data_IF_212279442199
#
_entry.id   IF_212279442199
#
_cell.length_a   1.000
_cell.length_b   1.000
_cell.length_c   1.000
_cell.angle_alpha   90.00
_cell.angle_beta   90.00
_cell.angle_gamma   90.00
#
_symmetry.space_group_name_H-M   'P 1'
#
loop_
_entity.id
_entity.type
_entity.pdbx_description
1 polymer ?
#
# COMPACT_ATOMS: atom_id res chain seq x y z
N UNK A 1 -12.55 -31.35 3.86
CA UNK A 1 -12.72 -31.39 2.69
C UNK A 1 -12.82 -30.11 2.27
N UNK A 2 -12.13 -29.23 1.68
CA UNK A 2 -11.88 -27.63 1.58
C UNK A 2 -12.80 -27.31 1.06
N UNK A 3 -13.23 -26.08 1.07
CA UNK A 3 -14.52 -25.26 0.78
C UNK A 3 -14.13 -24.92 -0.78
N UNK A 4 -12.66 -24.73 -1.59
CA UNK A 4 -12.35 -24.45 -2.77
C UNK A 4 -12.41 -25.96 -3.66
N UNK A 5 -12.38 -26.66 -2.76
CA UNK A 5 -12.50 -28.48 -3.85
C UNK A 5 -13.97 -28.58 -3.43
N UNK A 6 -14.64 -28.06 -3.22
CA UNK A 6 -15.87 -28.33 -2.56
C UNK A 6 -16.91 -27.50 -4.34
N UNK A 7 -16.08 -26.09 -4.02
CA UNK A 7 -16.73 -25.30 -5.54
C UNK A 7 -16.64 -25.68 -6.53
N UNK A 8 -15.13 -26.58 -6.90
CA UNK A 8 -14.55 -26.81 -7.77
C UNK A 8 -15.52 -28.12 -8.27
N UNK A 9 -15.89 -29.26 -7.42
CA UNK A 9 -16.77 -30.24 -7.37
C UNK A 9 -18.40 -29.78 -7.98
N UNK A 10 -18.50 -28.36 -6.77
CA UNK A 10 -20.43 -28.18 -7.61
C UNK A 10 -20.19 -27.80 -9.36
N UNK A 11 -18.73 -27.10 -9.20
CA UNK A 11 -18.46 -26.06 -10.60
C UNK A 11 -18.63 -27.28 -11.86
N UNK A 12 -17.99 -28.51 -11.63
CA UNK A 12 -17.76 -29.83 -12.09
C UNK A 12 -19.37 -30.61 -12.50
N UNK A 13 -19.97 -30.91 -11.69
CA UNK A 13 -21.14 -30.75 -11.85
C UNK A 13 -22.64 -29.92 -12.01
N UNK A 14 -21.86 -28.86 -12.88
CA UNK A 14 -22.98 -27.88 -13.35
C UNK A 14 -23.66 -26.99 -12.46
N UNK A 15 -23.00 -26.35 -11.03
CA UNK A 15 -23.68 -25.97 -10.21
C UNK A 15 -23.14 -24.67 -10.41
N UNK A 16 -23.86 -23.88 -10.81
CA UNK A 16 -23.24 -22.00 -10.58
C UNK A 16 -23.70 -22.04 -9.06
N UNK A 17 -22.47 -21.00 -8.65
CA UNK A 17 -23.13 -21.19 -7.17
C UNK A 17 -22.58 -19.46 -6.83
N UNK A 18 -23.30 -18.46 -6.26
CA UNK A 18 -23.53 -17.43 -6.19
C UNK A 18 -23.80 -16.59 -4.58
N UNK A 19 -23.02 -16.07 -4.11
CA UNK A 19 -23.38 -15.06 -3.14
C UNK A 19 -24.38 -13.75 -3.33
N UNK A 20 -25.90 -13.93 -2.81
CA UNK A 20 -26.56 -12.95 -3.12
C UNK A 20 -25.99 -11.43 -2.31
N UNK A 21 -26.92 -9.98 -2.25
CA UNK A 21 -25.92 -9.19 -1.44
C UNK A 21 -27.39 -9.46 0.01
N UNK A 22 -28.07 -10.32 0.13
CA UNK A 22 -28.11 -10.34 1.96
C UNK A 22 -27.38 -11.39 2.13
N UNK A 23 -26.05 -12.05 1.78
CA UNK A 23 -24.76 -12.90 2.34
C UNK A 23 -25.42 -13.96 1.99
N UNK A 24 -26.16 -14.75 1.25
CA UNK A 24 -27.10 -16.19 1.25
C UNK A 24 -26.23 -16.79 -0.05
N UNK A 25 -26.13 -17.89 0.49
CA UNK A 25 -25.42 -18.57 -0.53
C UNK A 25 -26.25 -19.33 -1.90
N UNK A 26 -27.10 -18.64 -3.34
CA UNK A 26 -27.68 -18.95 -3.77
C UNK A 26 -26.91 -20.10 -4.87
N UNK A 27 -27.34 -21.53 -4.79
CA UNK A 27 -27.05 -22.43 -6.44
C UNK A 27 -28.00 -22.35 -7.01
N UNK A 28 -27.50 -22.44 -8.58
CA UNK A 28 -28.19 -22.83 -9.73
C UNK A 28 -27.47 -23.79 -10.48
N UNK A 29 -28.81 -24.36 -10.83
CA UNK A 29 -28.19 -25.69 -11.51
C UNK A 29 -29.23 -25.92 -12.93
N UNK A 30 -28.26 -26.43 -14.02
CA UNK A 30 -29.11 -27.03 -14.61
C UNK A 30 -29.67 -28.56 -14.60
N UNK A 31 -29.31 -29.43 -13.44
CA UNK A 31 -30.06 -30.30 -13.00
C UNK A 31 -30.01 -30.28 -11.68
N UNK A 32 -31.00 -31.04 -11.04
CA UNK A 32 -31.11 -31.34 -9.51
C UNK A 32 -29.41 -31.98 -9.11
N UNK A 33 -28.93 -31.26 -8.17
CA UNK A 33 -27.91 -31.79 -7.67
C UNK A 33 -28.08 -32.75 -6.88
N UNK A 34 -27.20 -33.97 -6.78
CA UNK A 34 -27.27 -35.11 -5.31
C UNK A 34 -27.27 -34.53 -4.37
N UNK A 35 -28.20 -35.31 -3.42
CA UNK A 35 -28.73 -35.01 -1.90
C UNK A 35 -27.48 -34.87 -1.02
N UNK A 36 -26.31 -36.18 -1.40
CA UNK A 36 -25.11 -35.88 -0.67
C UNK A 36 -24.58 -34.40 -1.01
N UNK A 37 -24.00 -33.83 -2.13
CA UNK A 37 -23.51 -32.93 -2.57
C UNK A 37 -24.35 -31.95 -2.19
N UNK A 38 -25.96 -31.34 -1.38
CA UNK A 38 -26.50 -30.91 -1.12
C UNK A 38 -26.13 -30.65 0.47
N UNK A 39 -26.00 -31.77 0.93
CA UNK A 39 -25.82 -31.49 2.63
C UNK A 39 -24.31 -31.54 2.89
N UNK A 40 -23.24 -31.85 1.60
CA UNK A 40 -22.48 -31.74 1.77
C UNK A 40 -22.09 -29.88 1.53
N UNK A 41 -22.40 -29.47 0.82
CA UNK A 41 -22.62 -27.78 0.82
C UNK A 41 -23.12 -26.81 1.98
N UNK A 42 -24.07 -27.31 2.18
CA UNK A 42 -25.23 -27.06 3.75
C UNK A 42 -24.29 -27.07 4.71
N UNK A 43 -23.65 -27.68 4.51
CA UNK A 43 -22.47 -28.26 6.26
C UNK A 43 -21.24 -26.87 5.78
N UNK A 44 -20.63 -26.86 5.23
CA UNK A 44 -19.69 -26.10 4.50
C UNK A 44 -20.00 -24.71 3.81
N UNK A 45 -21.63 -24.03 4.12
CA UNK A 45 -22.10 -23.15 3.53
C UNK A 45 -20.89 -21.80 3.95
N UNK A 46 -20.57 -21.94 4.90
CA UNK A 46 -19.47 -20.10 5.50
C UNK A 46 -18.53 -20.31 4.94
N UNK A 47 -18.12 -21.72 4.95
CA UNK A 47 -16.78 -21.43 4.13
C UNK A 47 -16.85 -20.89 2.75
N UNK A 48 -17.77 -21.44 2.47
CA UNK A 48 -18.13 -21.47 0.88
C UNK A 48 -18.28 -19.86 0.27
N UNK A 49 -19.53 -19.43 0.67
CA UNK A 49 -19.44 -17.58 1.18
C UNK A 49 -18.01 -17.42 1.24
N UNK A 50 -17.12 -17.10 2.22
CA UNK A 50 -16.07 -16.74 2.62
C UNK A 50 -15.09 -16.75 1.22
N UNK A 51 -14.86 -17.99 1.06
CA UNK A 51 -14.35 -18.19 -0.27
C UNK A 51 -14.42 -17.60 -1.61
N UNK A 52 -16.08 -18.11 -1.58
CA UNK A 52 -16.40 -16.98 -3.03
C UNK A 52 -16.16 -15.00 -3.27
N UNK A 53 -16.54 -14.95 -1.70
CA UNK A 53 -16.43 -13.06 -1.56
C UNK A 53 -15.18 -13.07 -1.83
N UNK A 54 -13.92 -13.56 -1.22
CA UNK A 54 -12.86 -13.46 -1.20
C UNK A 54 -12.24 -13.26 -2.49
N UNK A 55 -12.85 -14.67 -3.30
CA UNK A 55 -11.64 -14.45 -4.85
C UNK A 55 -12.93 -13.33 -5.64
N UNK A 56 -14.03 -13.12 -5.13
CA UNK A 56 -14.89 -11.66 -6.30
C UNK A 56 -14.26 -10.45 -5.77
N UNK A 57 -13.63 -10.36 -4.37
CA UNK A 57 -12.47 -8.93 -4.36
C UNK A 57 -11.61 -9.09 -4.70
N UNK A 58 -10.35 -10.68 -4.93
CA UNK A 58 -9.65 -10.34 -6.05
C UNK A 58 -9.88 -9.66 -7.08
N UNK A 59 -10.21 -10.49 -7.18
CA UNK A 59 -11.05 -10.11 -9.17
C UNK A 59 -11.06 -8.67 -9.30
N UNK A 60 -12.09 -8.22 -8.74
CA UNK A 60 -12.35 -6.69 -8.43
C UNK A 60 -11.26 -5.64 -8.15
N UNK A 61 -10.35 -5.89 -7.18
CA UNK A 61 -9.14 -5.26 -7.03
C UNK A 61 -8.27 -5.64 -7.85
N UNK A 62 -7.84 -6.60 -8.81
CA UNK A 62 -7.43 -6.79 -9.98
C UNK A 62 -7.66 -5.96 -11.09
N UNK A 63 -9.07 -5.66 -11.07
CA UNK A 63 -9.40 -4.95 -12.38
C UNK A 63 -9.30 -3.26 -11.67
N UNK A 64 -9.54 -3.05 -10.34
CA UNK A 64 -8.83 -1.70 -10.05
C UNK A 64 -7.82 -1.90 -10.60
N UNK A 65 -7.13 -2.17 -10.03
CA UNK A 65 -5.40 -1.80 -10.00
C UNK A 65 -5.05 -1.61 -11.32
N UNK A 66 -5.58 -2.75 -12.33
CA UNK A 66 -5.37 -2.27 -13.83
C UNK A 66 -5.94 -0.95 -14.11
N UNK A 67 -6.51 -0.65 -13.91
CA UNK A 67 -7.47 0.88 -14.30
C UNK A 67 -6.94 2.06 -13.52
N UNK A 68 -6.44 2.03 -12.65
CA UNK A 68 -5.18 2.63 -12.18
C UNK A 68 -3.55 2.72 -12.93
N UNK A 69 -3.51 1.58 -12.76
CA UNK A 69 -1.64 1.70 -13.58
C UNK A 69 -2.11 2.19 -15.04
N UNK A 70 -3.63 1.70 -15.66
CA UNK A 70 -3.20 2.41 -17.35
C UNK A 70 -3.56 4.37 -17.04
N UNK A 71 -4.32 4.49 -15.88
CA UNK A 71 -4.32 6.19 -15.74
C UNK A 71 -2.46 6.53 -15.26
N UNK A 72 -1.82 5.73 -14.91
CA UNK A 72 -0.41 6.37 -14.20
C UNK A 72 0.29 6.04 -15.68
N UNK A 73 0.17 5.76 -16.53
CA UNK A 73 0.89 4.91 -17.54
C UNK A 73 1.68 3.69 -16.96
N UNK A 74 1.89 3.02 -16.32
CA UNK A 74 2.24 1.89 -15.28
C UNK A 74 1.75 0.58 -15.87
N UNK A 75 2.64 -0.63 -15.46
CA UNK A 75 1.83 -1.86 -15.30
C UNK A 75 1.60 -2.09 -13.51
N UNK A 76 0.40 -2.67 -13.58
CA UNK A 76 -0.06 -3.22 -12.08
C UNK A 76 0.76 -3.94 -11.02
N UNK A 77 1.55 -4.44 -12.01
CA UNK A 77 3.03 -5.01 -10.64
C UNK A 77 3.72 -3.85 -10.22
N UNK A 78 4.21 -3.09 -10.77
CA UNK A 78 4.71 -2.00 -10.58
C UNK A 78 4.52 -1.26 -9.50
N UNK A 79 3.07 -0.93 -9.21
CA UNK A 79 2.38 -0.61 -8.05
C UNK A 79 2.69 -0.81 -6.90
N UNK A 80 2.66 -2.44 -7.00
CA UNK A 80 3.04 -3.39 -5.85
C UNK A 80 4.26 -3.63 -5.44
N UNK A 81 5.76 -3.26 -6.05
CA UNK A 81 6.63 -3.82 -6.60
C UNK A 81 7.44 -2.75 -5.21
N UNK A 82 6.99 -1.51 -6.37
CA UNK A 82 7.57 -0.27 -5.57
C UNK A 82 6.79 0.21 -4.67
N UNK A 83 6.28 -0.13 -3.94
CA UNK A 83 4.96 -0.62 -2.55
C UNK A 83 4.43 0.89 -2.72
N UNK A 84 3.89 1.62 -3.97
CA UNK A 84 2.85 2.76 -4.09
C UNK A 84 1.37 2.38 -3.91
N UNK A 85 1.04 1.16 -3.90
CA UNK A 85 0.05 0.09 -2.92
C UNK A 85 0.36 -0.85 -2.74
N UNK A 86 -0.17 -0.82 -1.42
CA UNK A 86 0.04 -2.38 -0.35
C UNK A 86 -1.40 -3.67 -0.71
N UNK A 87 -1.27 -5.04 -0.75
CA UNK A 87 -2.33 -5.59 -0.88
C UNK A 87 -3.50 -5.70 -0.40
N UNK A 88 -2.93 -4.81 0.86
CA UNK A 88 -4.11 -4.65 1.82
C UNK A 88 -4.88 -3.65 1.11
N UNK A 89 -4.26 -1.93 0.22
CA UNK A 89 -5.22 -0.94 -0.22
C UNK A 89 -5.83 -1.38 -1.08
N UNK A 90 -5.69 -2.30 -2.07
CA UNK A 90 -6.39 -3.33 -3.06
C UNK A 90 -7.77 -3.47 -2.72
N UNK A 91 -8.03 -3.93 -1.23
CA UNK A 91 -9.09 -4.90 -0.74
C UNK A 91 -10.24 -3.35 -0.37
N UNK A 92 -9.60 -2.64 0.51
CA UNK A 92 -10.03 -1.01 0.80
C UNK A 92 -10.62 -0.27 -0.23
N UNK A 93 -9.51 0.50 -1.38
CA UNK A 93 -9.74 1.16 -2.89
C UNK A 93 -10.28 0.42 -3.59
N UNK A 94 -10.76 -1.05 -3.94
CA UNK A 94 -11.39 -1.72 -4.99
C UNK A 94 -12.79 -1.02 -4.98
N UNK A 95 -13.28 0.19 -4.35
CA UNK A 95 -14.64 0.64 -4.92
C UNK A 95 -14.24 2.45 -4.67
N UNK A 96 -13.21 2.62 -4.64
CA UNK A 96 -12.80 3.95 -4.38
C UNK A 96 -12.77 4.77 -6.05
N UNK A 97 -12.81 6.17 -6.36
CA UNK A 97 -12.72 6.45 -7.11
C UNK A 97 -11.08 6.54 -8.15
N UNK A 98 -10.85 5.83 -9.68
CA UNK A 98 -9.61 4.91 -10.05
C UNK A 98 -8.82 6.48 -10.50
N UNK A 99 -9.30 7.44 -10.53
CA UNK A 99 -9.04 8.70 -10.96
C UNK A 99 -8.53 9.60 -9.86
N UNK A 100 -9.02 9.69 -8.60
CA UNK A 100 -9.08 10.69 -7.67
C UNK A 100 -7.11 9.59 -6.98
N UNK A 101 -7.45 8.03 -7.01
CA UNK A 101 -6.68 7.50 -6.55
C UNK A 101 -5.18 7.36 -7.47
N UNK A 102 -5.21 7.66 -8.73
CA UNK A 102 -4.18 8.19 -9.88
C UNK A 102 -3.21 9.52 -9.56
N UNK A 103 -4.37 10.28 -9.19
CA UNK A 103 -4.20 11.48 -9.14
C UNK A 103 -3.17 11.72 -7.78
N UNK A 104 -3.58 11.25 -6.25
CA UNK A 104 -3.30 11.20 -5.19
C UNK A 104 -2.01 10.24 -5.61
N UNK A 105 -1.59 9.44 -6.42
CA UNK A 105 -0.44 8.44 -6.26
C UNK A 105 0.50 9.90 -7.21
N UNK A 106 -0.37 10.27 -8.11
CA UNK A 106 1.13 11.27 -9.01
C UNK A 106 1.42 12.10 -8.07
N UNK A 107 0.84 12.38 -6.92
CA UNK A 107 0.94 14.07 -6.30
C UNK A 107 2.35 13.61 -5.30
N UNK A 108 2.44 12.37 -4.75
CA UNK A 108 3.40 11.24 -4.35
C UNK A 108 4.58 11.69 -4.53
N UNK A 109 5.66 12.69 -3.36
CA UNK A 109 6.66 12.35 -3.68
C UNK A 109 7.47 11.30 -4.19
N UNK A 110 7.41 9.99 -3.75
CA UNK A 110 7.62 8.60 -4.18
C UNK A 110 7.33 8.48 -5.84
N UNK A 111 6.60 8.52 -6.44
CA UNK A 111 6.09 8.66 -7.51
C UNK A 111 6.60 9.91 -8.85
N UNK A 112 6.80 11.11 -8.31
CA UNK A 112 7.29 11.82 -8.76
C UNK A 112 8.94 12.09 -9.04
N UNK A 113 9.34 10.95 -7.63
CA UNK A 113 11.21 10.83 -8.30
C UNK A 113 11.21 9.47 -8.65
N UNK A 114 10.31 8.93 -9.30
CA UNK A 114 10.41 7.85 -9.67
C UNK A 114 10.29 8.20 -11.14
N UNK A 115 10.22 9.41 -11.91
CA UNK A 115 9.90 9.72 -12.92
C UNK A 115 11.75 10.16 -13.49
N UNK A 116 12.47 10.64 -12.32
CA UNK A 116 13.47 10.90 -12.81
C UNK A 116 14.61 9.80 -12.33
N UNK A 117 14.10 8.90 -11.95
CA UNK A 117 14.95 7.32 -11.55
C UNK A 117 14.89 6.81 -12.95
N UNK A 118 14.00 6.71 -13.94
CA UNK A 118 13.35 6.46 -14.83
C UNK A 118 14.70 7.10 -16.04
N UNK A 119 14.43 8.08 -15.95
CA UNK A 119 14.87 9.05 -16.72
C UNK A 119 16.74 9.07 -16.94
N UNK A 120 17.05 8.87 -16.02
CA UNK A 120 18.66 8.76 -15.23
C UNK A 120 18.72 6.90 -15.59
N UNK A 121 18.42 6.30 -16.08
CA UNK A 121 18.58 4.79 -16.12
C UNK A 121 18.47 4.55 -17.47
N UNK A 122 18.05 5.57 -18.48
CA UNK A 122 18.60 5.45 -19.69
C UNK A 122 19.63 6.32 -19.97
N UNK A 123 20.49 6.86 -20.13
CA UNK A 123 21.93 7.18 -19.77
C UNK A 123 22.95 6.88 -18.93
N UNK A 124 22.66 5.84 -18.14
CA UNK A 124 24.34 5.53 -17.52
C UNK A 124 24.13 4.18 -17.40
N UNK A 125 24.80 3.43 -18.29
CA UNK A 125 26.44 2.37 -18.59
C UNK A 125 26.04 1.27 -17.45
N UNK A 126 26.32 0.20 -18.12
CA UNK A 126 27.81 0.00 -19.25
C UNK A 126 28.83 0.87 -18.10
N UNK A 127 28.57 0.98 -16.82
CA UNK A 127 29.75 0.99 -15.64
C UNK A 127 29.35 0.10 -14.34
N UNK A 128 30.77 -0.74 -13.77
CA UNK A 128 30.48 -1.43 -11.89
C UNK A 128 29.91 -1.36 -11.88
N UNK A 129 29.06 -1.78 -11.39
CA UNK A 129 28.50 -2.22 -9.42
C UNK A 129 29.37 -1.80 -9.08
N UNK A 130 29.11 -0.56 -8.10
CA UNK A 130 29.70 0.03 -6.66
C UNK A 130 28.05 -0.11 -6.29
N UNK A 131 27.68 -1.34 -5.20
CA UNK A 131 26.90 -1.00 -4.54
C UNK A 131 26.88 -0.15 -3.24
N UNK A 132 25.95 1.31 -3.20
CA UNK A 132 26.53 1.67 -1.90
C UNK A 132 26.35 1.23 -1.01
N UNK A 133 26.81 0.88 0.43
CA UNK A 133 26.83 0.62 1.40
C UNK A 133 25.94 1.69 2.11
N UNK A 134 24.43 1.17 2.55
CA UNK A 134 23.51 1.99 3.24
C UNK A 134 24.28 2.13 4.61
N UNK A 135 24.81 3.48 4.33
CA UNK A 135 25.34 3.51 6.23
C UNK A 135 24.32 3.65 7.17
N UNK A 136 23.82 2.63 7.82
CA UNK A 136 22.74 3.05 8.68
C UNK A 136 23.12 4.19 9.26
N UNK A 137 22.32 5.37 9.46
CA UNK A 137 22.42 6.64 10.24
C UNK A 137 21.99 6.34 11.39
N UNK A 138 22.61 5.76 12.55
CA UNK A 138 21.99 5.84 13.98
C UNK A 138 22.58 6.91 14.63
N UNK A 139 22.21 7.44 16.04
CA UNK A 139 22.36 8.49 16.83
C UNK A 139 23.44 8.37 17.28
N UNK A 140 24.50 7.27 16.93
CA UNK A 140 25.75 7.26 17.31
C UNK A 140 27.03 7.74 16.12
N UNK A 141 26.33 8.15 15.09
CA UNK A 141 27.24 8.41 13.84
C UNK A 141 27.05 10.45 13.73
N UNK A 142 26.05 10.80 14.65
CA UNK A 142 25.73 12.25 14.32
C UNK A 142 26.35 13.00 15.13
N UNK A 143 26.93 14.39 14.17
CA UNK A 143 27.72 15.19 14.67
C UNK A 143 27.31 16.07 16.32
N UNK A 144 28.13 16.22 17.41
CA UNK A 144 27.60 16.58 18.63
C UNK A 144 26.53 17.90 18.45
N UNK A 145 27.28 19.04 17.19
CA UNK A 145 26.32 20.13 16.92
C UNK A 145 25.06 19.68 16.37
N UNK A 146 24.56 18.98 15.34
CA UNK A 146 23.39 18.18 15.42
C UNK A 146 22.34 17.79 16.14
N UNK A 147 23.10 16.77 17.56
CA UNK A 147 22.21 16.75 18.72
C UNK A 147 21.91 17.62 19.32
N UNK A 148 22.66 18.83 19.43
CA UNK A 148 22.40 19.28 20.43
C UNK A 148 21.43 20.49 19.45
N UNK A 149 21.56 21.05 18.48
CA UNK A 149 20.55 21.71 17.64
C UNK A 149 19.22 20.49 17.30
N UNK A 150 19.00 19.60 17.40
CA UNK A 150 17.80 18.61 17.64
C UNK A 150 16.76 18.76 19.04
N UNK A 151 18.14 18.37 20.23
CA UNK A 151 17.56 18.90 21.62
C UNK A 151 17.26 19.90 21.61
N UNK A 152 17.48 21.52 21.73
CA UNK A 152 17.21 22.72 21.45
C UNK A 152 15.98 22.29 20.90
N UNK A 153 15.43 22.33 19.81
CA UNK A 153 14.41 22.26 18.83
C UNK A 153 13.58 21.43 19.26
N UNK A 154 14.01 20.07 19.83
CA UNK A 154 13.08 19.29 20.50
C UNK A 154 12.27 19.62 21.78
N UNK A 155 12.81 20.17 22.89
CA UNK A 155 12.68 20.44 24.06
C UNK A 155 11.87 22.20 24.24
N UNK A 156 12.34 22.98 23.18
CA UNK A 156 11.27 23.76 22.97
C UNK A 156 9.63 23.40 22.26
N UNK A 157 10.39 22.99 21.46
CA UNK A 157 8.51 22.07 20.85
C UNK A 157 7.24 21.67 22.54
N UNK A 158 8.37 20.73 22.85
CA UNK A 158 7.29 20.13 23.38
C UNK A 158 7.40 20.84 25.20
N UNK A 159 8.10 22.32 25.06
CA UNK A 159 7.69 22.91 26.65
C UNK A 159 6.96 24.41 26.11
N UNK A 160 6.74 24.69 24.37
CA UNK A 160 6.10 25.86 24.31
C UNK A 160 4.76 25.49 23.66
N UNK A 161 3.96 25.81 24.68
CA UNK A 161 2.23 26.01 24.09
C UNK A 161 1.85 26.58 22.80
N UNK A 162 2.69 27.65 22.15
CA UNK A 162 2.78 28.70 20.70
C UNK A 162 2.60 27.95 19.93
N UNK A 163 3.91 26.66 19.69
CA UNK A 163 4.34 26.12 18.79
C UNK A 163 3.81 24.79 18.91
N UNK A 164 3.44 24.96 17.23
CA UNK A 164 2.66 23.14 16.79
C UNK A 164 3.57 22.46 15.70
N UNK A 165 4.21 22.30 15.41
CA UNK A 165 4.59 21.21 14.51
C UNK A 165 4.04 20.39 13.65
N UNK A 166 3.21 19.91 13.55
CA UNK A 166 2.38 19.40 12.65
C UNK A 166 1.37 20.71 12.01
N UNK A 167 1.58 21.60 12.48
CA UNK A 167 0.51 22.58 11.57
C UNK A 167 1.59 23.86 10.87
N UNK A 168 3.16 23.74 11.43
CA UNK A 168 4.15 24.61 10.98
C UNK A 168 4.17 25.36 11.52
N UNK A 169 3.77 25.75 12.80
CA UNK A 169 3.66 27.31 13.39
C UNK A 169 4.25 27.23 14.76
N UNK A 170 5.06 28.03 14.72
CA UNK A 170 6.25 28.34 15.25
C UNK A 170 6.15 29.69 16.08
N UNK A 171 6.03 30.33 17.30
CA UNK A 171 6.82 31.11 17.80
C UNK A 171 7.90 31.67 17.02
N UNK A 172 8.90 33.19 16.92
CA UNK A 172 10.07 33.45 16.76
C UNK A 172 11.27 32.50 17.09
N UNK A 173 12.03 32.74 18.64
CA UNK A 173 12.29 32.11 18.97
C UNK A 173 12.49 30.08 18.42
N UNK A 174 11.01 29.46 18.35
CA UNK A 174 10.66 27.91 17.61
C UNK A 174 11.11 28.13 16.12
N UNK A 175 10.95 29.45 15.93
CA UNK A 175 11.54 29.33 14.15
C UNK A 175 13.02 29.32 13.71
N UNK A 176 13.48 30.06 14.68
CA UNK A 176 14.43 30.15 15.09
C UNK A 176 15.55 28.59 15.52
N UNK A 177 14.75 28.24 15.99
CA UNK A 177 15.22 26.92 16.56
C UNK A 177 15.63 25.60 15.60
N UNK A 178 14.57 26.00 14.63
CA UNK A 178 13.93 24.82 13.45
C UNK A 178 14.97 25.38 12.51
N UNK A 179 15.16 26.83 12.13
CA UNK A 179 16.43 26.97 11.14
C UNK A 179 17.87 26.56 11.74
N UNK A 180 18.14 26.75 12.86
CA UNK A 180 19.12 25.74 13.08
C UNK A 180 19.87 24.78 13.00
N UNK A 181 18.91 23.85 13.52
CA UNK A 181 17.82 22.49 13.36
C UNK A 181 18.52 21.87 11.77
N UNK A 182 17.68 22.64 10.78
CA UNK A 182 17.88 22.41 9.41
C UNK A 182 18.88 22.56 8.78
N UNK A 183 19.91 23.61 9.15
CA UNK A 183 21.49 23.87 8.81
C UNK A 183 22.62 23.43 9.57
N UNK A 184 22.22 22.74 10.46
CA UNK A 184 23.28 21.97 11.06
C UNK A 184 23.04 20.65 10.67
N UNK A 185 24.34 20.43 9.74
CA UNK A 185 24.61 18.41 8.91
C UNK A 185 25.11 18.14 10.01
N UNK A 186 24.18 16.72 9.87
CA UNK A 186 24.13 15.50 10.61
C UNK A 186 25.47 14.98 10.47
N UNK A 187 25.99 14.94 9.62
CA UNK A 187 27.27 14.56 9.40
C UNK A 187 28.44 15.69 10.19
N UNK A 188 29.86 15.54 10.70
CA UNK A 188 30.84 16.64 11.05
C UNK A 188 31.42 15.71 9.38
N UNK A 189 31.45 17.36 8.74
CA UNK A 189 32.78 17.34 7.53
C UNK A 189 34.57 17.10 8.46
N UNK A 190 34.44 16.35 7.58
CA UNK A 190 35.63 15.80 8.22
C UNK A 190 36.61 16.67 7.17
#
# INVERSE_FOLDING_TARGET
MSAAELMHRASAAGIEMVVSQDGCLQLRAVHPPSDNLLAELAAHKIEIIIALNAANDSMLSSVWLSRVARLLDTRPDVLLEEGHLEPHDLVELAGADVVLVADTIRASPAWINRSQRVEQSAEVHAAKEVVPHYTVHTAATTSQAWREADAAHTNHLMSCCVCHAATSRYCAAGFDLRQRYNNTPMEASE
#
